data_IF_115925931978
#
_entry.id   IF_115925931978
#
_cell.length_a   1.000
_cell.length_b   1.000
_cell.length_c   1.000
_cell.angle_alpha   90.00
_cell.angle_beta   90.00
_cell.angle_gamma   90.00
#
_symmetry.space_group_name_H-M   'P 1'
#
loop_
_entity.id
_entity.type
_entity.pdbx_description
1 polymer ?
#
# COMPACT_ATOMS: atom_id res chain seq x y z
N UNK A 1 64.68 -78.48 -80.21
CA UNK A 1 64.74 -79.70 -80.91
C UNK A 1 63.48 -80.64 -80.88
N UNK A 2 62.98 -80.30 -82.07
CA UNK A 2 61.39 -81.06 -81.85
C UNK A 2 60.20 -80.27 -82.25
N UNK A 3 59.91 -79.89 -83.34
CA UNK A 3 58.46 -79.53 -83.42
C UNK A 3 57.15 -80.44 -83.51
N UNK A 4 55.89 -80.73 -83.61
CA UNK A 4 54.48 -80.19 -83.08
C UNK A 4 53.51 -80.69 -82.82
N UNK A 5 52.73 -80.39 -82.06
CA UNK A 5 51.08 -81.35 -82.56
C UNK A 5 50.05 -80.55 -81.96
N UNK A 6 49.20 -79.86 -83.77
CA UNK A 6 47.74 -79.69 -83.22
C UNK A 6 46.78 -80.88 -82.93
N UNK A 7 46.04 -80.27 -81.97
CA UNK A 7 44.90 -80.90 -81.75
C UNK A 7 43.72 -79.51 -81.81
N UNK A 8 42.35 -79.67 -82.41
CA UNK A 8 41.30 -79.02 -82.45
C UNK A 8 40.46 -79.34 -81.99
N UNK A 9 39.26 -77.98 -81.64
CA UNK A 9 37.92 -78.41 -80.98
C UNK A 9 37.55 -78.91 -79.92
N UNK A 10 36.55 -78.30 -79.09
CA UNK A 10 35.75 -77.31 -79.42
C UNK A 10 35.33 -75.86 -78.18
N UNK A 11 34.59 -75.17 -78.84
CA UNK A 11 34.05 -73.94 -77.82
C UNK A 11 33.08 -74.39 -76.97
N UNK A 12 33.09 -73.97 -75.70
CA UNK A 12 31.81 -73.81 -74.95
C UNK A 12 31.98 -72.28 -74.37
N UNK A 13 31.07 -71.63 -75.06
CA UNK A 13 30.95 -70.12 -74.43
C UNK A 13 30.17 -70.28 -72.99
N UNK A 14 30.66 -69.38 -72.07
CA UNK A 14 30.27 -69.72 -70.72
C UNK A 14 30.01 -67.88 -70.03
N UNK A 15 28.54 -67.63 -70.22
CA UNK A 15 28.75 -66.07 -70.32
C UNK A 15 28.92 -65.64 -69.03
N UNK A 16 29.59 -64.35 -68.98
CA UNK A 16 29.59 -63.78 -67.57
C UNK A 16 28.23 -62.79 -67.27
N UNK A 17 27.62 -63.82 -65.90
CA UNK A 17 26.77 -62.88 -65.41
C UNK A 17 27.39 -61.77 -64.77
N UNK A 18 26.68 -60.68 -65.37
CA UNK A 18 27.25 -59.13 -65.27
C UNK A 18 26.31 -58.95 -63.81
N UNK A 19 26.69 -58.75 -62.42
CA UNK A 19 26.32 -57.95 -61.72
C UNK A 19 25.44 -57.06 -62.32
N UNK A 20 23.92 -56.41 -62.17
CA UNK A 20 23.41 -55.45 -62.55
C UNK A 20 23.60 -54.69 -61.12
N UNK A 21 24.34 -53.15 -61.79
CA UNK A 21 24.50 -52.66 -61.21
C UNK A 21 22.58 -51.90 -60.38
N UNK A 22 22.09 -51.72 -58.93
CA UNK A 22 21.26 -51.33 -58.37
C UNK A 22 20.98 -49.92 -58.96
N UNK A 23 19.49 -48.98 -59.07
CA UNK A 23 18.96 -48.09 -59.22
C UNK A 23 20.04 -46.87 -57.94
N UNK A 24 20.73 -46.38 -58.01
CA UNK A 24 20.75 -44.80 -57.42
C UNK A 24 19.63 -44.36 -57.33
N UNK A 25 18.59 -44.72 -56.66
CA UNK A 25 17.19 -44.22 -55.66
C UNK A 25 17.56 -42.37 -56.03
N UNK A 26 16.91 -41.89 -56.26
CA UNK A 26 17.13 -40.00 -56.46
C UNK A 26 17.03 -39.81 -55.84
N UNK A 27 17.80 -38.58 -54.86
CA UNK A 27 17.54 -38.40 -53.34
C UNK A 27 15.83 -38.27 -52.79
N UNK A 28 15.61 -38.18 -51.85
CA UNK A 28 14.34 -37.87 -51.76
C UNK A 28 14.74 -36.49 -51.07
N UNK A 29 13.42 -35.47 -51.97
CA UNK A 29 13.50 -33.78 -51.78
C UNK A 29 13.46 -33.62 -50.07
N UNK A 30 14.09 -32.84 -49.71
CA UNK A 30 13.55 -32.46 -47.92
C UNK A 30 12.60 -31.52 -48.12
N UNK A 31 11.72 -32.27 -46.91
CA UNK A 31 10.14 -31.04 -46.23
C UNK A 31 10.61 -30.15 -45.30
N UNK A 32 10.30 -29.30 -45.67
CA UNK A 32 10.52 -28.56 -44.11
C UNK A 32 9.48 -28.92 -43.01
N UNK A 33 10.11 -27.89 -41.64
CA UNK A 33 9.72 -28.78 -40.87
C UNK A 33 7.91 -27.95 -40.70
N UNK A 34 6.95 -28.96 -39.83
CA UNK A 34 5.83 -28.12 -39.44
C UNK A 34 5.54 -27.30 -38.31
N UNK A 35 5.00 -26.16 -37.78
CA UNK A 35 4.96 -26.15 -36.93
C UNK A 35 3.38 -25.50 -36.37
N UNK A 36 3.24 -26.01 -34.61
CA UNK A 36 1.56 -25.45 -34.31
C UNK A 36 2.17 -24.89 -33.00
N UNK A 37 1.64 -23.93 -33.13
CA UNK A 37 2.32 -22.37 -31.84
C UNK A 37 3.30 -21.61 -32.16
N UNK A 38 3.76 -20.85 -31.59
CA UNK A 38 3.60 -21.03 -29.94
C UNK A 38 2.16 -20.46 -29.58
N UNK A 39 2.08 -21.11 -28.09
CA UNK A 39 1.10 -20.85 -27.24
C UNK A 39 1.42 -20.57 -25.78
N UNK A 40 0.52 -19.33 -25.16
CA UNK A 40 1.08 -19.29 -23.34
C UNK A 40 -0.21 -19.07 -23.10
N UNK A 41 0.12 -19.49 -21.85
CA UNK A 41 -0.94 -20.03 -20.97
C UNK A 41 -1.45 -18.07 -20.29
N UNK A 42 -1.32 -17.52 -20.41
CA UNK A 42 -1.40 -15.96 -20.27
C UNK A 42 -0.81 -14.96 -21.43
N UNK A 43 -1.35 -14.28 -21.96
CA UNK A 43 -0.89 -13.17 -23.26
C UNK A 43 -0.76 -12.06 -22.44
N UNK A 44 -1.33 -12.03 -21.03
CA UNK A 44 -1.05 -10.29 -20.20
C UNK A 44 -0.25 -10.91 -18.95
N UNK A 45 0.94 -10.11 -18.40
CA UNK A 45 1.87 -11.00 -17.56
C UNK A 45 2.39 -9.13 -16.73
N UNK A 46 2.81 -9.03 -15.70
CA UNK A 46 3.19 -8.35 -15.06
C UNK A 46 5.17 -8.77 -15.50
N UNK A 47 5.81 -7.39 -15.33
CA UNK A 47 7.35 -7.16 -15.82
C UNK A 47 7.64 -8.93 -14.70
N UNK A 48 9.06 -9.47 -14.90
CA UNK A 48 9.53 -10.59 -13.72
C UNK A 48 8.27 -11.60 -13.97
N UNK A 49 7.64 -11.71 -14.66
CA UNK A 49 6.82 -12.89 -14.49
C UNK A 49 7.11 -14.12 -15.79
N UNK A 50 7.24 -15.31 -15.24
CA UNK A 50 7.91 -15.93 -16.14
C UNK A 50 6.52 -16.72 -17.20
N UNK A 51 6.75 -16.97 -18.65
CA UNK A 51 5.32 -17.25 -19.28
C UNK A 51 6.10 -18.45 -19.90
N UNK A 52 5.16 -19.45 -19.28
CA UNK A 52 5.99 -21.04 -20.26
C UNK A 52 5.42 -21.26 -21.23
N UNK A 53 6.05 -21.49 -22.43
CA UNK A 53 5.54 -21.81 -23.91
C UNK A 53 5.28 -23.29 -24.67
N UNK A 54 4.46 -23.35 -25.17
CA UNK A 54 4.35 -24.37 -25.88
C UNK A 54 3.89 -24.86 -27.57
N UNK A 55 4.81 -25.65 -28.04
CA UNK A 55 5.27 -25.56 -29.36
C UNK A 55 4.81 -26.32 -29.99
N UNK A 56 4.40 -27.07 -30.78
CA UNK A 56 4.21 -28.53 -31.37
C UNK A 56 5.27 -28.17 -32.89
N UNK A 57 6.15 -29.60 -33.03
CA UNK A 57 6.72 -29.16 -34.56
C UNK A 57 6.95 -30.92 -34.72
N UNK A 58 6.78 -30.98 -36.05
CA UNK A 58 7.37 -32.31 -36.78
C UNK A 58 7.82 -31.96 -38.17
N UNK A 59 8.77 -33.79 -38.36
CA UNK A 59 8.99 -33.06 -39.85
C UNK A 59 8.78 -34.71 -40.39
N UNK A 60 8.34 -34.38 -41.92
CA UNK A 60 8.07 -35.49 -42.68
C UNK A 60 9.14 -36.63 -42.88
N UNK A 61 10.28 -35.84 -43.20
CA UNK A 61 11.35 -36.62 -42.97
C UNK A 61 12.57 -37.54 -41.89
N UNK A 62 11.55 -36.86 -40.93
CA UNK A 62 12.36 -37.57 -39.57
C UNK A 62 13.41 -36.93 -39.42
N UNK A 63 13.84 -35.60 -39.93
CA UNK A 63 15.07 -34.83 -39.19
C UNK A 63 14.84 -34.22 -38.32
N UNK A 64 15.95 -34.05 -37.22
CA UNK A 64 16.33 -33.74 -36.10
C UNK A 64 15.74 -32.41 -35.81
N UNK A 65 15.13 -31.66 -35.15
CA UNK A 65 14.78 -30.12 -35.14
C UNK A 65 15.87 -29.65 -34.01
N UNK A 66 16.04 -28.27 -34.84
CA UNK A 66 16.64 -27.25 -33.69
C UNK A 66 15.86 -26.18 -33.80
N UNK A 67 15.87 -25.49 -32.66
CA UNK A 67 14.92 -24.24 -32.37
C UNK A 67 15.82 -23.04 -31.93
N UNK A 68 15.13 -21.44 -32.06
CA UNK A 68 16.10 -20.79 -32.05
C UNK A 68 14.58 -19.70 -31.87
N UNK A 69 14.59 -19.44 -30.40
CA UNK A 69 13.60 -17.92 -29.77
C UNK A 69 14.04 -16.36 -29.75
N UNK A 70 13.72 -16.40 -30.32
CA UNK A 70 13.92 -14.09 -30.03
C UNK A 70 12.60 -13.55 -29.87
N UNK A 71 12.44 -12.55 -29.16
CA UNK A 71 11.76 -11.31 -28.75
C UNK A 71 11.87 -10.19 -29.89
N UNK A 72 10.78 -9.62 -30.01
CA UNK A 72 10.36 -8.34 -30.65
C UNK A 72 9.68 -7.24 -29.64
N UNK A 73 10.05 -6.09 -29.51
CA UNK A 73 11.21 -5.53 -29.47
C UNK A 73 12.51 -6.52 -28.86
N UNK A 74 13.51 -5.96 -29.26
CA UNK A 74 14.61 -6.89 -28.75
C UNK A 74 15.05 -6.12 -27.21
N UNK A 75 14.81 -4.53 -26.92
CA UNK A 75 14.94 -3.98 -25.39
C UNK A 75 13.48 -3.65 -25.21
N UNK A 76 13.16 -3.47 -23.79
CA UNK A 76 14.16 -4.08 -23.22
C UNK A 76 14.12 -5.54 -23.18
N UNK A 77 14.99 -6.13 -22.82
CA UNK A 77 15.20 -7.76 -22.95
C UNK A 77 15.16 -8.43 -22.04
N UNK A 78 13.79 -9.41 -22.04
CA UNK A 78 13.74 -10.98 -21.29
C UNK A 78 14.49 -11.81 -21.58
N UNK A 79 14.12 -12.86 -21.11
CA UNK A 79 15.16 -14.16 -20.53
C UNK A 79 14.61 -15.44 -20.94
N UNK A 80 15.00 -16.20 -21.72
CA UNK A 80 14.62 -17.43 -22.08
C UNK A 80 15.29 -18.11 -21.27
N UNK A 81 14.78 -19.63 -20.60
CA UNK A 81 15.61 -20.12 -19.67
C UNK A 81 16.34 -21.15 -20.64
N UNK A 82 15.85 -21.41 -21.79
CA UNK A 82 16.42 -22.12 -22.61
C UNK A 82 15.82 -21.98 -23.94
N UNK A 83 16.53 -20.73 -24.66
CA UNK A 83 16.41 -20.44 -26.23
C UNK A 83 16.15 -21.69 -26.93
N UNK A 84 16.83 -22.53 -27.10
CA UNK A 84 16.83 -23.62 -28.13
C UNK A 84 16.33 -24.82 -27.44
N UNK A 85 15.33 -24.76 -26.53
CA UNK A 85 14.20 -26.11 -25.84
C UNK A 85 12.87 -25.84 -27.40
N UNK A 86 12.08 -26.89 -27.81
CA UNK A 86 10.90 -26.59 -27.81
C UNK A 86 9.72 -26.21 -26.81
N UNK A 87 10.14 -25.87 -26.03
CA UNK A 87 8.80 -25.73 -24.64
C UNK A 87 9.85 -24.83 -23.83
N UNK A 88 10.66 -23.76 -23.91
CA UNK A 88 11.10 -22.75 -23.06
C UNK A 88 10.00 -22.14 -22.13
N UNK A 89 10.15 -21.09 -21.30
CA UNK A 89 10.05 -20.12 -20.47
C UNK A 89 10.60 -19.09 -20.52
N UNK A 90 9.83 -17.94 -20.86
CA UNK A 90 10.10 -16.24 -21.30
C UNK A 90 9.77 -16.07 -19.54
N UNK A 91 10.84 -14.95 -18.94
CA UNK A 91 10.65 -14.05 -18.13
C UNK A 91 10.21 -12.76 -18.79
N UNK A 92 9.30 -11.92 -18.18
CA UNK A 92 9.14 -10.58 -19.28
C UNK A 92 10.37 -9.85 -18.39
N UNK A 93 11.02 -8.85 -19.64
CA UNK A 93 11.52 -8.01 -19.02
C UNK A 93 10.68 -6.78 -18.06
N UNK A 94 11.54 -5.99 -17.46
CA UNK A 94 11.35 -4.89 -16.48
C UNK A 94 10.74 -3.94 -17.82
N UNK A 95 9.70 -3.14 -17.61
CA UNK A 95 9.21 -2.18 -18.69
C UNK A 95 8.36 -1.03 -18.03
N UNK A 96 8.92 0.28 -18.32
CA UNK A 96 8.82 1.17 -17.60
C UNK A 96 7.24 1.93 -17.80
N UNK A 97 6.69 1.17 -18.64
CA UNK A 97 5.07 1.44 -19.19
C UNK A 97 4.44 0.17 -19.65
N UNK A 98 2.99 -0.16 -19.59
CA UNK A 98 2.60 -1.76 -20.57
C UNK A 98 3.19 -1.56 -21.79
N UNK A 99 3.47 -2.70 -22.76
CA UNK A 99 4.18 -3.01 -23.85
C UNK A 99 3.97 -4.23 -23.93
N UNK A 100 3.25 -4.22 -25.74
CA UNK A 100 3.55 -5.83 -25.86
C UNK A 100 4.76 -6.16 -26.61
N UNK A 101 5.10 -7.14 -26.43
CA UNK A 101 6.37 -8.37 -27.06
C UNK A 101 5.82 -9.62 -27.90
N UNK A 102 6.52 -9.70 -28.83
CA UNK A 102 5.98 -10.93 -30.08
C UNK A 102 7.52 -11.91 -29.68
N UNK A 103 7.26 -12.69 -29.23
CA UNK A 103 8.24 -14.11 -29.27
C UNK A 103 8.23 -14.83 -30.06
N UNK A 104 8.62 -15.25 -31.24
CA UNK A 104 9.43 -15.79 -32.26
C UNK A 104 10.25 -16.97 -32.21
N UNK A 105 9.61 -18.16 -32.55
CA UNK A 105 10.43 -19.58 -32.45
C UNK A 105 10.68 -19.68 -34.16
N UNK A 106 12.09 -19.94 -34.36
CA UNK A 106 12.21 -20.30 -35.74
C UNK A 106 12.54 -22.13 -35.78
N UNK A 107 11.66 -23.15 -36.15
CA UNK A 107 12.46 -24.10 -36.47
C UNK A 107 12.88 -24.70 -37.59
N UNK A 108 14.24 -25.17 -37.42
CA UNK A 108 14.45 -26.03 -38.37
C UNK A 108 15.49 -27.26 -38.67
N UNK A 109 15.22 -28.09 -39.64
CA UNK A 109 15.69 -29.71 -40.08
C UNK A 109 17.01 -29.51 -40.21
N UNK A 110 18.23 -28.60 -40.06
CA UNK A 110 19.58 -28.30 -40.27
C UNK A 110 19.72 -29.08 -41.90
N UNK A 111 18.80 -29.18 -42.75
CA UNK A 111 19.14 -29.84 -44.27
C UNK A 111 18.22 -28.89 -45.13
N UNK A 112 17.78 -27.20 -44.47
CA UNK A 112 17.75 -26.11 -45.31
C UNK A 112 16.04 -25.90 -45.19
N UNK A 113 15.75 -26.60 -44.75
CA UNK A 113 13.80 -26.39 -44.65
C UNK A 113 13.73 -25.59 -43.21
N UNK A 114 13.06 -24.96 -43.06
CA UNK A 114 12.55 -23.77 -41.63
C UNK A 114 11.18 -23.47 -41.87
N UNK A 115 10.71 -23.70 -40.84
CA UNK A 115 9.39 -22.77 -39.90
C UNK A 115 9.31 -21.92 -39.07
N UNK A 116 8.37 -21.02 -39.19
CA UNK A 116 8.27 -20.03 -38.10
C UNK A 116 6.62 -19.83 -37.09
N UNK A 117 7.23 -19.82 -35.70
CA UNK A 117 6.00 -19.41 -34.83
C UNK A 117 6.39 -18.32 -34.38
N UNK A 118 4.73 -17.37 -33.84
CA UNK A 118 5.21 -16.32 -33.05
C UNK A 118 3.56 -16.06 -32.05
N UNK A 119 3.87 -15.67 -31.36
CA UNK A 119 3.14 -15.27 -30.20
C UNK A 119 3.36 -14.04 -28.94
N UNK A 120 1.72 -13.16 -29.61
CA UNK A 120 1.88 -11.95 -28.62
C UNK A 120 2.03 -11.76 -27.17
N UNK A 121 2.80 -11.44 -26.35
CA UNK A 121 2.70 -11.27 -24.64
C UNK A 121 2.48 -9.68 -24.19
N UNK A 122 1.24 -9.46 -24.02
CA UNK A 122 1.37 -8.48 -22.97
C UNK A 122 2.17 -7.76 -21.95
N UNK A 123 3.15 -7.28 -21.71
CA UNK A 123 3.65 -6.68 -20.22
C UNK A 123 3.12 -5.72 -19.59
N UNK A 124 3.20 -5.18 -18.42
CA UNK A 124 2.62 -4.62 -17.80
C UNK A 124 3.66 -3.95 -16.47
N UNK A 125 3.97 -3.40 -16.46
CA UNK A 125 4.86 -2.50 -15.33
C UNK A 125 4.52 -2.95 -14.14
N UNK A 126 5.29 -3.21 -13.10
CA UNK A 126 5.43 -3.76 -11.70
C UNK A 126 5.44 -2.87 -11.19
N UNK A 127 4.17 -3.07 -10.13
CA UNK A 127 4.29 -1.71 -8.83
C UNK A 127 5.10 -1.62 -7.46
N UNK A 128 5.71 -0.24 -7.85
CA UNK A 128 6.20 -0.11 -6.62
C UNK A 128 5.70 0.17 -5.59
N UNK A 129 5.36 0.06 -4.51
CA UNK A 129 4.61 0.43 -3.52
C UNK A 129 4.75 1.81 -2.76
N UNK A 130 4.56 2.74 -2.14
CA UNK A 130 4.78 4.17 -1.79
C UNK A 130 5.29 4.04 -0.42
N UNK A 131 7.02 4.59 -0.14
CA UNK A 131 7.57 4.94 1.03
C UNK A 131 6.84 6.07 2.10
N UNK A 132 6.82 5.59 3.45
CA UNK A 132 5.21 6.45 4.21
C UNK A 132 6.28 6.54 5.31
N UNK A 133 6.71 7.82 6.12
CA UNK A 133 6.94 8.04 7.44
C UNK A 133 5.67 8.70 7.76
N UNK A 134 5.14 8.21 8.98
CA UNK A 134 3.84 9.18 10.19
C UNK A 134 4.80 9.65 11.31
N UNK A 135 4.52 11.05 11.69
CA UNK A 135 4.75 12.17 12.78
C UNK A 135 3.02 12.07 13.49
N UNK A 136 3.74 12.49 14.66
CA UNK A 136 2.75 12.93 15.74
C UNK A 136 3.82 13.65 16.97
N UNK A 137 3.11 14.69 17.42
CA UNK A 137 3.34 15.41 18.69
C UNK A 137 4.04 14.43 19.35
N UNK A 138 4.96 14.11 20.68
CA UNK A 138 5.23 13.77 21.70
C UNK A 138 4.54 13.48 22.73
N UNK A 139 3.58 14.65 23.44
CA UNK A 139 2.73 14.52 24.15
C UNK A 139 1.54 15.45 23.59
N UNK A 140 0.06 15.46 24.30
CA UNK A 140 -0.68 15.99 23.86
C UNK A 140 -1.41 16.36 25.72
N UNK A 141 -2.24 17.28 25.64
CA UNK A 141 -2.81 17.56 27.03
C UNK A 141 -4.46 17.38 26.62
N UNK A 142 -5.43 16.74 28.08
CA UNK A 142 -6.72 16.35 27.27
C UNK A 142 -7.36 17.60 26.63
N UNK A 143 -7.89 17.80 25.11
CA UNK A 143 -8.72 18.90 24.93
C UNK A 143 -8.23 19.12 24.04
N UNK A 144 -6.49 19.73 24.31
CA UNK A 144 -5.87 20.22 22.91
C UNK A 144 -6.06 19.69 21.13
N UNK A 145 -5.87 20.13 20.86
CA UNK A 145 -5.70 19.61 19.20
C UNK A 145 -4.19 19.43 18.48
N UNK A 146 -3.60 18.13 18.24
CA UNK A 146 -2.51 17.73 18.22
C UNK A 146 -2.40 17.75 16.19
N UNK A 147 -1.45 17.91 15.93
CA UNK A 147 -1.55 17.43 14.08
C UNK A 147 -0.79 16.17 13.72
N UNK A 148 -1.09 15.45 13.20
CA UNK A 148 -0.62 14.14 12.68
C UNK A 148 -0.20 14.66 11.21
N UNK A 149 0.77 14.14 10.67
CA UNK A 149 1.51 13.96 9.73
C UNK A 149 1.79 12.57 8.96
N UNK A 150 2.04 12.97 7.75
CA UNK A 150 2.81 12.15 6.53
C UNK A 150 3.80 12.64 6.19
N UNK A 151 4.88 11.94 5.62
CA UNK A 151 5.78 12.20 4.21
C UNK A 151 5.47 10.81 3.43
N UNK A 152 5.43 11.03 2.40
CA UNK A 152 5.08 9.49 1.62
C UNK A 152 5.75 10.12 -0.04
N UNK A 153 6.36 9.15 -0.36
CA UNK A 153 6.57 9.43 -2.30
C UNK A 153 6.57 8.10 -2.36
N UNK A 154 6.21 8.08 -3.85
CA UNK A 154 5.86 7.06 -4.90
C UNK A 154 6.94 6.31 -5.61
N UNK A 155 7.67 5.94 -5.72
CA UNK A 155 8.69 5.68 -7.21
C UNK A 155 8.26 5.46 -8.38
N UNK A 156 6.94 5.36 -9.07
CA UNK A 156 6.14 5.05 -9.89
C UNK A 156 5.84 6.51 -10.31
N UNK A 157 5.35 7.24 -9.31
CA UNK A 157 4.88 9.04 -9.63
C UNK A 157 3.44 8.53 -9.65
N UNK A 158 2.78 7.28 -9.18
CA UNK A 158 1.53 7.08 -8.85
C UNK A 158 0.70 8.70 -7.80
N UNK A 159 -0.92 8.96 -8.14
CA UNK A 159 -1.17 10.14 -6.90
C UNK A 159 -1.50 9.31 -5.54
N UNK A 160 -0.41 9.93 -4.55
CA UNK A 160 -1.13 9.40 -3.04
C UNK A 160 -2.73 9.80 -2.86
N UNK A 161 -3.78 8.96 -1.94
CA UNK A 161 -4.20 8.78 -1.26
C UNK A 161 -4.35 8.61 0.05
N UNK A 162 -4.56 9.44 1.36
CA UNK A 162 -4.36 8.80 2.65
C UNK A 162 -5.83 8.83 3.38
N UNK A 163 -6.12 7.49 4.11
CA UNK A 163 -6.85 7.82 5.53
C UNK A 163 -6.39 7.45 6.57
N UNK A 164 -7.06 8.52 7.54
CA UNK A 164 -6.19 8.43 8.65
C UNK A 164 -7.52 7.52 9.70
N UNK A 165 -7.15 6.83 10.98
CA UNK A 165 -7.95 6.24 11.86
C UNK A 165 -7.25 6.28 13.41
N UNK A 166 -8.34 6.63 14.26
CA UNK A 166 -7.88 6.26 15.86
C UNK A 166 -8.13 4.53 15.69
N UNK A 167 -6.87 3.57 16.02
CA UNK A 167 -7.48 2.12 16.14
C UNK A 167 -7.29 1.53 17.50
N UNK A 168 -6.43 2.62 18.79
CA UNK A 168 -7.03 1.99 19.89
C UNK A 168 -6.88 3.91 21.04
N UNK A 169 -7.33 3.82 21.81
CA UNK A 169 -8.48 3.02 22.45
C UNK A 169 -9.93 3.34 21.81
N UNK A 170 -10.75 2.16 21.83
CA UNK A 170 -11.98 2.12 21.57
C UNK A 170 -13.05 3.44 21.58
N UNK A 171 -12.28 4.10 22.89
CA UNK A 171 -12.75 5.77 23.20
C UNK A 171 -12.24 6.77 21.83
N UNK A 172 -13.05 6.99 21.08
CA UNK A 172 -12.38 7.98 20.26
C UNK A 172 -12.48 9.42 20.65
N UNK A 173 -11.51 9.97 20.33
CA UNK A 173 -11.29 11.46 20.23
C UNK A 173 -12.09 12.63 18.93
N UNK A 174 -11.52 13.44 18.71
CA UNK A 174 -12.22 14.13 17.22
C UNK A 174 -11.33 14.68 16.39
N UNK A 175 -11.68 14.06 15.46
CA UNK A 175 -11.18 14.58 14.16
C UNK A 175 -11.73 16.30 13.71
N UNK A 176 -10.89 17.37 13.31
CA UNK A 176 -10.88 18.47 13.22
C UNK A 176 -10.94 18.19 11.32
N UNK A 177 -11.80 18.51 11.26
CA UNK A 177 -12.26 18.74 9.34
C UNK A 177 -11.98 17.13 8.88
N UNK A 178 -10.94 17.42 7.81
CA UNK A 178 -10.80 15.61 6.93
C UNK A 178 -9.94 14.50 7.85
N UNK A 179 -10.13 13.25 7.69
CA UNK A 179 -9.48 12.26 7.65
C UNK A 179 -8.48 12.10 6.29
N UNK A 180 -8.51 12.65 4.95
CA UNK A 180 -7.88 12.60 3.73
C UNK A 180 -6.68 13.94 3.93
N UNK A 181 -5.45 13.21 3.21
CA UNK A 181 -4.84 14.17 3.15
C UNK A 181 -3.56 13.70 3.85
N UNK A 182 -2.26 14.39 3.70
CA UNK A 182 -0.87 13.77 4.45
C UNK A 182 -0.97 14.60 5.87
N UNK A 183 -1.85 15.13 6.11
CA UNK A 183 -2.00 15.54 7.68
C UNK A 183 -3.76 15.87 7.71
N UNK A 184 -3.81 15.38 9.25
CA UNK A 184 -5.12 15.57 9.74
C UNK A 184 -4.69 16.38 11.45
N UNK A 185 -6.06 16.91 12.02
CA UNK A 185 -5.78 17.38 13.44
C UNK A 185 -6.85 16.32 13.89
N UNK A 186 -6.50 16.33 15.38
CA UNK A 186 -7.29 15.99 16.14
C UNK A 186 -7.22 15.93 17.94
N UNK A 187 -8.23 16.14 18.61
CA UNK A 187 -8.03 16.54 19.82
C UNK A 187 -8.67 15.19 20.63
N UNK A 188 -8.39 15.31 21.43
CA UNK A 188 -8.69 13.94 22.73
C UNK A 188 -10.21 14.24 23.36
N UNK A 189 -10.38 12.95 23.51
CA UNK A 189 -11.89 12.78 24.57
C UNK A 189 -11.05 13.26 26.29
N UNK A 190 -12.65 13.04 26.95
CA UNK A 190 -12.24 13.35 28.51
C UNK A 190 -11.70 12.31 28.46
N UNK A 191 -10.42 12.59 29.61
CA UNK A 191 -9.69 11.30 30.19
C UNK A 191 -9.07 11.31 31.58
N UNK A 192 -9.54 10.76 32.58
CA UNK A 192 -9.07 10.53 33.47
C UNK A 192 -7.83 10.12 33.99
N UNK A 193 -6.84 9.74 33.60
CA UNK A 193 -5.69 9.29 33.43
C UNK A 193 -4.96 9.50 32.37
N UNK A 194 -3.34 9.59 32.41
CA UNK A 194 -2.68 9.49 31.23
C UNK A 194 -2.80 8.30 30.28
N UNK A 195 -3.46 8.53 28.72
CA UNK A 195 -3.86 7.45 28.32
C UNK A 195 -3.18 8.04 26.56
N UNK A 196 -2.76 6.88 26.13
CA UNK A 196 -1.94 6.18 25.09
C UNK A 196 -3.01 6.17 24.27
N UNK A 197 -3.06 7.21 22.37
CA UNK A 197 -4.03 6.90 21.53
C UNK A 197 -3.28 6.49 20.92
N UNK A 198 -3.41 5.30 19.80
CA UNK A 198 -2.64 5.17 18.22
C UNK A 198 -3.55 5.12 17.41
N UNK A 199 -3.30 5.85 16.54
CA UNK A 199 -3.37 6.21 15.57
C UNK A 199 -3.03 5.17 13.80
N UNK A 200 -3.59 5.24 13.05
CA UNK A 200 -2.97 4.15 11.66
C UNK A 200 -3.27 5.61 10.65
N UNK A 201 -2.64 5.81 9.54
CA UNK A 201 -2.54 6.21 8.33
C UNK A 201 -2.65 5.32 7.31
N UNK A 202 -3.37 4.64 5.92
CA UNK A 202 -2.98 4.01 5.15
C UNK A 202 -2.82 5.08 4.00
N UNK A 203 -1.89 4.71 3.31
CA UNK A 203 -1.55 5.43 2.31
C UNK A 203 -1.39 4.41 0.85
N UNK A 204 -2.17 4.80 -0.01
CA UNK A 204 -2.38 4.40 -1.18
C UNK A 204 -2.24 4.52 -2.75
N UNK A 205 -1.07 4.33 -3.65
CA UNK A 205 -0.94 4.74 -4.96
C UNK A 205 -2.01 4.36 -5.70
N UNK A 206 -2.88 3.71 -5.36
CA UNK A 206 -4.21 3.13 -6.32
C UNK A 206 -4.10 1.60 -7.13
N UNK A 207 -2.99 1.36 -6.70
CA UNK A 207 -2.15 -0.21 -7.32
C UNK A 207 -1.94 -1.08 -6.23
N UNK A 208 -2.63 -2.38 -6.13
CA UNK A 208 -1.97 -3.50 -4.91
C UNK A 208 -2.32 -2.78 -3.81
N UNK A 209 -2.05 -3.53 -2.17
CA UNK A 209 -2.22 -2.99 -1.47
C UNK A 209 -1.84 -1.61 -0.95
N UNK A 210 -2.31 -0.89 0.34
CA UNK A 210 -1.95 0.40 0.75
C UNK A 210 -1.02 0.00 1.85
N UNK A 211 0.21 0.99 2.04
CA UNK A 211 1.10 1.19 2.54
C UNK A 211 0.28 1.66 4.32
N UNK A 212 0.69 0.99 5.16
CA UNK A 212 0.33 1.61 6.35
C UNK A 212 0.82 1.50 7.57
N UNK A 213 0.98 2.85 8.10
CA UNK A 213 1.80 3.01 9.47
C UNK A 213 1.40 3.42 10.69
N UNK A 214 1.30 3.37 11.89
CA UNK A 214 0.96 3.61 13.15
C UNK A 214 1.92 4.63 14.01
N UNK A 215 1.56 5.49 14.44
CA UNK A 215 1.86 6.08 15.70
C UNK A 215 1.10 5.96 16.95
N UNK A 216 1.72 6.24 17.81
CA UNK A 216 1.38 6.62 19.11
C UNK A 216 1.39 7.97 20.27
N UNK A 217 0.46 8.30 20.49
CA UNK A 217 -0.15 9.76 20.97
C UNK A 217 -0.54 9.77 22.49
N UNK A 218 0.64 10.08 22.82
CA UNK A 218 0.58 9.62 24.75
C UNK A 218 -0.02 11.41 25.24
N UNK A 219 -1.65 11.07 25.83
CA UNK A 219 -2.46 12.38 26.41
C UNK A 219 -2.42 12.19 28.17
N UNK A 220 -2.22 13.54 28.49
CA UNK A 220 -1.57 14.10 29.81
C UNK A 220 -3.44 14.42 30.18
N UNK A 221 -3.48 14.01 31.54
CA UNK A 221 -5.02 15.02 32.02
C UNK A 221 -3.75 16.46 32.10
N UNK A 222 -5.15 17.56 32.28
CA UNK A 222 -4.50 19.00 32.43
C UNK A 222 -4.42 19.39 33.66
N UNK A 223 -3.27 19.97 33.85
CA UNK A 223 -2.61 20.27 35.25
C UNK A 223 -3.65 21.60 35.83
N UNK A 224 -3.29 21.96 36.33
CA UNK A 224 -4.48 23.65 37.20
C UNK A 224 -3.40 24.60 36.78
N UNK A 225 -2.39 25.15 36.74
CA UNK A 225 -1.89 25.89 37.17
C UNK A 225 -1.18 26.21 35.30
N UNK A 226 -1.03 24.97 34.89
CA UNK A 226 -0.24 25.56 33.36
C UNK A 226 -1.97 25.73 32.45
N UNK A 227 -2.80 24.96 32.88
CA UNK A 227 -3.55 24.39 31.59
C UNK A 227 -4.78 24.73 31.67
N UNK A 228 -5.36 24.69 33.09
CA UNK A 228 -7.09 24.95 33.58
C UNK A 228 -6.83 26.28 34.12
N UNK A 229 -5.93 26.97 34.76
CA UNK A 229 -5.65 28.69 34.59
C UNK A 229 -5.95 29.49 33.83
N UNK A 230 -5.43 29.01 32.30
CA UNK A 230 -5.47 29.86 31.36
C UNK A 230 -7.14 29.79 30.70
N UNK A 231 -7.94 29.01 30.94
CA UNK A 231 -9.60 29.05 30.52
C UNK A 231 -9.84 30.32 31.22
N UNK A 232 -9.53 30.42 32.01
CA UNK A 232 -10.27 31.65 32.91
C UNK A 232 -9.81 32.99 32.06
N UNK A 233 -8.56 32.78 32.03
CA UNK A 233 -8.02 34.14 31.53
C UNK A 233 -8.41 34.28 29.86
N UNK A 234 -8.66 33.12 29.34
CA UNK A 234 -9.74 33.52 27.94
C UNK A 234 -9.88 34.96 27.59
N UNK A 235 -10.53 35.89 28.55
CA UNK A 235 -11.51 37.56 29.39
C UNK A 235 -12.66 36.84 29.15
N UNK A 236 -13.40 35.77 28.91
CA UNK A 236 -14.49 35.44 28.50
C UNK A 236 -15.24 35.41 30.22
N UNK A 237 -14.33 34.51 31.02
CA UNK A 237 -15.05 34.66 32.81
C UNK A 237 -14.67 35.33 32.96
N UNK A 238 -13.38 35.75 33.19
CA UNK A 238 -12.75 36.65 34.37
C UNK A 238 -13.81 38.53 34.24
N UNK A 239 -14.81 38.54 32.74
CA UNK A 239 -15.55 39.99 32.80
C UNK A 239 -16.85 39.79 34.19
N UNK A 240 -16.86 38.44 34.01
CA UNK A 240 -18.20 38.18 34.50
C UNK A 240 -17.24 37.61 36.45
N UNK A 241 -16.27 37.26 36.86
CA UNK A 241 -15.73 36.58 37.48
C UNK A 241 -14.33 37.07 38.18
N UNK A 242 -13.76 38.41 37.88
CA UNK A 242 -12.64 38.99 38.14
C UNK A 242 -12.24 39.37 39.91
N UNK A 243 -11.36 39.77 40.28
CA UNK A 243 -11.14 40.68 41.38
C UNK A 243 -12.07 41.70 41.95
N UNK A 244 -12.76 42.42 41.04
CA UNK A 244 -14.37 43.03 41.58
C UNK A 244 -15.37 41.92 41.73
N UNK A 245 -15.25 41.04 40.86
CA UNK A 245 -16.76 40.47 41.40
C UNK A 245 -16.81 39.11 42.77
N UNK A 246 -17.81 38.66 42.80
CA UNK A 246 -17.79 37.50 44.00
C UNK A 246 -17.20 36.21 43.86
N UNK A 247 -16.37 36.00 43.31
CA UNK A 247 -15.39 35.30 42.93
C UNK A 247 -13.92 35.65 41.86
N UNK A 248 -12.95 35.21 42.79
CA UNK A 248 -11.61 35.66 41.98
C UNK A 248 -11.49 34.41 41.41
N UNK A 249 -11.06 34.60 39.99
CA UNK A 249 -10.18 33.63 38.85
C UNK A 249 -8.97 33.53 38.98
N UNK A 250 -8.24 34.35 39.81
CA UNK A 250 -6.72 34.73 39.69
C UNK A 250 -5.81 33.46 40.23
N UNK A 251 -4.79 33.24 39.55
CA UNK A 251 -4.14 31.63 39.99
C UNK A 251 -3.73 31.21 41.43
N UNK A 252 -3.82 32.60 42.18
CA UNK A 252 -3.92 32.09 43.63
C UNK A 252 -4.45 31.73 44.45
N UNK A 253 -6.08 32.18 43.74
CA UNK A 253 -7.34 31.95 44.59
C UNK A 253 -8.05 31.07 43.97
N UNK A 254 -8.60 31.13 42.70
CA UNK A 254 -9.04 30.64 41.97
C UNK A 254 -9.21 29.04 42.05
N UNK A 255 -8.35 28.15 42.56
CA UNK A 255 -8.41 26.83 42.76
C UNK A 255 -9.47 26.80 44.30
N UNK A 256 -9.11 27.35 45.17
CA UNK A 256 -9.89 27.44 46.45
C UNK A 256 -11.21 27.56 46.35
N UNK A 257 -11.77 28.61 45.49
CA UNK A 257 -12.79 29.54 45.09
C UNK A 257 -13.97 28.32 44.36
N UNK A 258 -13.52 27.26 43.51
CA UNK A 258 -14.29 26.54 42.77
C UNK A 258 -14.26 24.91 43.52
N UNK A 259 -13.35 24.20 44.05
CA UNK A 259 -13.37 23.06 44.68
C UNK A 259 -14.10 22.54 45.78
N UNK A 260 -15.20 22.16 45.87
CA UNK A 260 -15.91 21.89 46.82
C UNK A 260 -16.56 23.39 47.54
N UNK A 261 -16.67 24.04 47.17
CA UNK A 261 -17.84 24.72 47.02
C UNK A 261 -18.94 24.85 46.50
N UNK A 262 -19.94 25.62 47.65
CA UNK A 262 -21.31 25.31 47.22
C UNK A 262 -21.57 26.35 45.83
N UNK A 263 -22.30 25.87 45.03
CA UNK A 263 -22.94 26.93 43.73
C UNK A 263 -23.78 27.77 44.02
N UNK A 264 -24.05 29.25 44.05
CA UNK A 264 -24.56 29.82 44.67
C UNK A 264 -25.94 29.46 43.26
N UNK A 265 -26.99 29.78 43.77
CA UNK A 265 -28.27 29.68 42.57
C UNK A 265 -28.23 27.90 41.92
N UNK A 266 -27.59 26.89 42.42
CA UNK A 266 -27.24 25.62 41.28
C UNK A 266 -27.58 24.34 42.65
N UNK A 267 -28.62 24.57 43.53
CA UNK A 267 -29.53 24.16 44.71
C UNK A 267 -27.92 23.42 45.07
N UNK A 268 -27.60 22.17 45.00
CA UNK A 268 -27.11 21.33 46.47
C UNK A 268 -25.52 21.20 45.62
N UNK A 269 -25.06 21.17 44.34
CA UNK A 269 -24.07 21.13 43.46
C UNK A 269 -22.69 21.86 43.97
N UNK A 270 -21.67 21.40 44.42
CA UNK A 270 -20.61 22.22 44.37
C UNK A 270 -19.99 22.98 43.11
N UNK A 271 -19.72 24.09 43.02
CA UNK A 271 -18.89 24.21 42.00
C UNK A 271 -17.86 23.45 40.97
N UNK A 272 -17.13 22.58 41.69
CA UNK A 272 -16.65 22.07 41.14
C UNK A 272 -16.76 20.83 42.48
N UNK A 273 -16.93 19.76 41.26
CA UNK A 273 -16.79 17.88 42.61
C UNK A 273 -15.84 17.59 42.24
N UNK A 274 -14.88 17.13 42.47
CA UNK A 274 -13.92 16.60 42.23
C UNK A 274 -14.18 15.25 42.09
N UNK A 275 -13.56 14.83 40.73
CA UNK A 275 -13.88 13.05 40.05
C UNK A 275 -15.50 13.27 39.23
N UNK A 276 -16.46 14.47 39.54
CA UNK A 276 -17.54 14.59 38.91
C UNK A 276 -17.96 15.00 37.78
N UNK A 277 -17.22 15.44 36.89
CA UNK A 277 -17.89 16.80 36.08
C UNK A 277 -19.18 17.03 35.84
N UNK A 278 -20.10 15.66 36.02
CA UNK A 278 -21.17 16.27 35.32
C UNK A 278 -21.96 16.25 36.88
N UNK A 279 -21.75 16.31 38.29
CA UNK A 279 -22.20 16.88 39.29
C UNK A 279 -21.51 18.48 39.55
N UNK A 280 -20.84 18.58 38.43
CA UNK A 280 -19.81 19.78 38.76
C UNK A 280 -20.92 20.88 38.16
N UNK A 281 -21.41 22.04 38.91
CA UNK A 281 -22.20 23.23 38.63
C UNK A 281 -21.42 24.27 37.31
N UNK A 282 -19.95 24.09 37.13
CA UNK A 282 -19.23 24.59 36.45
C UNK A 282 -19.30 24.23 34.76
N UNK A 283 -19.57 23.15 35.10
CA UNK A 283 -19.25 22.01 33.78
C UNK A 283 -20.93 22.43 32.98
N UNK A 284 -22.24 22.71 33.97
CA UNK A 284 -23.31 22.52 33.04
C UNK A 284 -23.55 23.81 33.18
N UNK A 285 -22.96 24.88 33.95
CA UNK A 285 -23.28 26.70 33.36
C UNK A 285 -22.24 26.38 31.80
N UNK A 286 -20.91 26.05 31.70
CA UNK A 286 -20.33 25.85 30.21
C UNK A 286 -20.90 25.03 29.13
N UNK A 287 -21.55 23.98 29.29
CA UNK A 287 -22.59 23.27 28.65
C UNK A 287 -24.22 23.69 28.39
N UNK A 288 -24.51 24.64 29.30
CA UNK A 288 -26.02 25.17 28.91
C UNK A 288 -26.80 23.84 29.71
N UNK A 289 -26.46 22.93 30.30
CA UNK A 289 -27.11 21.79 30.73
C UNK A 289 -27.84 22.09 32.07
N UNK A 290 -27.98 23.26 32.87
CA UNK A 290 -28.46 23.46 33.83
C UNK A 290 -28.05 24.38 34.68
N UNK A 291 -28.29 24.91 35.99
CA UNK A 291 -27.89 25.85 37.47
C UNK A 291 -27.41 27.22 36.44
N UNK A 292 -28.55 27.79 35.73
CA UNK A 292 -28.90 29.27 35.91
C UNK A 292 -28.32 29.44 34.33
N UNK A 293 -27.81 30.91 33.87
CA UNK A 293 -27.60 31.00 32.81
C UNK A 293 -26.27 29.80 31.98
N UNK A 294 -25.96 30.43 31.19
CA UNK A 294 -25.16 29.73 30.28
C UNK A 294 -23.77 30.83 30.28
N UNK A 295 -22.84 30.01 30.69
CA UNK A 295 -21.43 30.63 31.07
C UNK A 295 -20.75 30.68 29.46
N UNK A 296 -19.64 31.44 29.20
CA UNK A 296 -20.03 32.99 29.30
C UNK A 296 -21.24 33.88 29.43
N UNK A 297 -21.80 34.79 29.92
CA UNK A 297 -22.97 35.32 29.66
C UNK A 297 -22.70 36.50 28.49
N UNK A 298 -23.70 36.42 27.64
CA UNK A 298 -23.21 37.32 26.69
C UNK A 298 -22.67 36.26 25.44
N UNK A 299 -22.42 35.26 25.35
CA UNK A 299 -22.15 34.55 24.74
C UNK A 299 -22.26 32.87 24.64
N UNK A 300 -22.87 32.74 24.96
CA UNK A 300 -23.62 31.03 25.39
C UNK A 300 -23.08 29.90 24.54
N UNK A 301 -22.68 30.09 23.29
CA UNK A 301 -21.97 29.11 22.43
C UNK A 301 -20.40 29.61 22.14
N UNK A 302 -19.90 30.19 23.25
CA UNK A 302 -18.03 30.03 23.06
C UNK A 302 -17.73 28.78 23.48
N UNK A 303 -18.39 27.87 24.18
CA UNK A 303 -17.73 26.38 24.15
C UNK A 303 -17.89 25.32 23.43
N UNK A 304 -19.08 25.28 22.43
CA UNK A 304 -19.62 25.24 21.67
C UNK A 304 -18.61 25.31 20.16
N UNK A 305 -18.07 26.54 20.44
CA UNK A 305 -17.00 26.85 18.99
C UNK A 305 -15.88 26.87 19.45
N UNK A 306 -15.65 25.92 20.77
CA UNK A 306 -14.13 25.61 21.52
C UNK A 306 -14.45 24.27 22.31
N UNK A 307 -14.72 23.25 21.74
CA UNK A 307 -14.84 21.92 22.76
C UNK A 307 -14.20 21.74 23.25
N UNK A 308 -12.87 21.72 22.49
CA UNK A 308 -11.04 21.31 23.29
C UNK A 308 -11.01 22.09 24.63
N UNK A 309 -12.27 22.93 24.87
CA UNK A 309 -11.78 23.98 26.75
C UNK A 309 -12.38 22.40 27.67
N UNK A 310 -13.94 22.29 26.79
CA UNK A 310 -14.89 22.04 27.77
C UNK A 310 -14.00 20.14 28.26
N UNK A 311 -13.79 19.70 27.39
CA UNK A 311 -13.06 18.73 27.48
C UNK A 311 -11.45 18.54 28.52
N UNK A 312 -10.75 20.19 28.29
CA UNK A 312 -9.76 20.22 29.23
C UNK A 312 -10.45 20.22 30.84
N UNK A 313 -11.39 20.96 31.14
CA UNK A 313 -12.01 21.12 32.24
C UNK A 313 -12.27 20.01 33.05
N UNK A 314 -13.52 19.01 31.74
CA UNK A 314 -13.91 17.99 32.25
C UNK A 314 -12.97 16.83 32.89
N UNK A 315 -11.61 16.92 31.73
CA UNK A 315 -10.45 15.87 32.20
C UNK A 315 -9.82 16.22 33.39
N UNK A 316 -9.95 17.38 33.68
CA UNK A 316 -9.04 17.72 34.99
C UNK A 316 -10.03 17.77 36.26
N UNK A 317 -11.48 17.32 36.29
CA UNK A 317 -12.45 17.50 37.25
C UNK A 317 -12.39 15.90 37.30
N UNK A 318 -12.23 15.31 36.35
CA UNK A 318 -12.76 13.11 36.42
C UNK A 318 -11.44 13.15 36.73
N UNK A 319 -10.12 13.84 36.23
CA UNK A 319 -8.75 13.33 37.60
C UNK A 319 -8.39 13.93 39.14
N UNK A 320 -9.66 14.09 39.66
CA UNK A 320 -9.40 14.63 41.00
C UNK A 320 -9.66 16.02 41.19
N UNK A 321 -9.64 17.06 40.27
CA UNK A 321 -9.27 18.43 40.04
C UNK A 321 -8.41 18.97 41.26
N UNK A 322 -7.10 18.45 40.96
CA UNK A 322 -5.75 18.48 41.46
C UNK A 322 -5.29 19.88 41.20
N UNK A 323 -4.87 20.04 42.39
CA UNK A 323 -4.00 21.80 42.51
C UNK A 323 -2.41 21.40 42.32
N UNK A 324 -1.19 21.55 41.22
CA UNK A 324 -0.20 21.33 41.46
C UNK A 324 0.48 22.44 41.44
#
# INVERSE_FOLDING_TARGET
>A
MHLPLRLVLPVLVIGLGGIACGDEASPVPNTPPTVSGPTVQASSVTSGTPVAMTLEASDADGDALTYTWTQLPASPAGTFDNPSAAQPSWTAPDVASAQSFTLKVTVSDGRGGSSDGTIDVAVRKSNQPPTVSISAPTSLVAGATGTLTVTATDPDGDPLTYAWTQTAPSTAGTWVGGTTGPSAQWYSPVVATQTAFTFSVSVSDGVGQPVVRTVTLPVSVPRYGTDVQAVWGSGECTKCHGKAGNLSLAADSSHANLINVTARDCGTLMRVTPGDPDQSALVRKMEGTGCGDRMPIGKPEYFDQHPGLNVLVRSWILAGAAND
#
